data_IF_184771356785
#
_entry.id   IF_184771356785
#
_cell.length_a   1.000
_cell.length_b   1.000
_cell.length_c   1.000
_cell.angle_alpha   90.00
_cell.angle_beta   90.00
_cell.angle_gamma   90.00
#
_symmetry.space_group_name_H-M   'P 1'
#
loop_
_entity.id
_entity.type
_entity.pdbx_description
1 polymer ?
#
# COMPACT_ATOMS: atom_id res chain seq x y z
N UNK A 1 -1.15 -10.10 13.81
CA UNK A 1 -0.24 -8.84 14.12
C UNK A 1 -1.57 -7.96 13.53
N UNK A 2 -1.48 -6.30 14.15
CA UNK A 2 -2.56 -5.65 13.99
C UNK A 2 -2.88 -5.53 12.49
N UNK A 3 -4.51 -5.37 12.21
CA UNK A 3 -5.27 -5.24 10.89
C UNK A 3 -5.29 -3.97 10.45
N UNK A 4 -4.60 -2.89 11.41
CA UNK A 4 -4.45 -1.18 10.65
C UNK A 4 -3.05 -0.58 11.41
N UNK A 5 -2.37 -0.54 10.83
CA UNK A 5 -0.77 0.35 11.05
C UNK A 5 -0.84 1.41 11.28
N UNK A 6 -2.09 2.03 11.41
CA UNK A 6 -2.20 3.62 12.16
C UNK A 6 -2.26 3.97 13.23
N UNK A 7 -2.13 3.29 14.30
CA UNK A 7 -2.01 3.01 15.80
C UNK A 7 -0.56 2.09 16.24
N UNK A 8 0.52 2.01 15.48
CA UNK A 8 1.85 1.31 15.60
C UNK A 8 2.01 2.48 16.85
N UNK A 9 2.25 1.53 18.01
CA UNK A 9 2.58 2.11 19.13
C UNK A 9 3.97 1.19 18.81
N UNK A 10 4.91 2.58 18.64
CA UNK A 10 6.80 2.04 18.71
C UNK A 10 7.28 1.50 19.94
N UNK A 11 7.58 0.76 20.04
CA UNK A 11 8.30 0.06 21.35
C UNK A 11 8.91 -0.32 21.05
N UNK A 12 10.60 -0.13 21.68
CA UNK A 12 11.86 -0.59 21.72
C UNK A 12 11.89 -2.08 22.02
N UNK A 13 12.18 -3.40 20.78
CA UNK A 13 12.26 -4.63 20.78
C UNK A 13 10.99 -5.28 19.61
N UNK A 14 10.08 -4.60 18.88
CA UNK A 14 9.05 -5.29 18.21
C UNK A 14 9.62 -5.69 17.11
N UNK A 15 9.23 -7.06 16.64
CA UNK A 15 9.73 -7.55 15.64
C UNK A 15 8.77 -7.02 14.71
N UNK A 16 9.66 -7.56 13.34
CA UNK A 16 8.76 -7.45 11.98
C UNK A 16 9.40 -8.51 11.37
N UNK A 17 8.52 -9.14 10.46
CA UNK A 17 9.00 -10.27 9.63
C UNK A 17 10.16 -10.13 8.45
N UNK A 18 9.13 -9.03 7.75
CA UNK A 18 9.73 -8.59 6.90
C UNK A 18 10.24 -6.63 6.57
N UNK A 19 11.15 -6.35 6.03
CA UNK A 19 11.77 -4.89 6.06
C UNK A 19 11.04 -4.08 5.35
N UNK A 20 10.23 -4.98 4.51
CA UNK A 20 8.81 -4.16 3.58
C UNK A 20 7.52 -3.34 4.86
N UNK A 21 7.43 -4.38 5.29
CA UNK A 21 6.59 -4.09 7.03
C UNK A 21 6.93 -2.60 7.79
N UNK A 22 8.10 -3.21 8.70
CA UNK A 22 8.80 -1.64 8.71
C UNK A 22 8.60 -0.68 8.18
N UNK A 23 9.11 -0.43 6.68
CA UNK A 23 8.76 1.03 5.95
C UNK A 23 7.89 1.09 5.17
N UNK A 24 7.02 0.47 4.97
CA UNK A 24 5.44 0.56 4.90
C UNK A 24 4.68 1.25 6.42
N UNK A 25 5.32 0.85 7.75
CA UNK A 25 4.73 1.22 8.92
C UNK A 25 5.48 2.88 9.36
N UNK A 26 6.61 3.05 8.65
CA UNK A 26 7.30 4.44 8.80
C UNK A 26 6.85 5.58 8.28
N UNK A 27 6.25 4.95 6.64
CA UNK A 27 5.93 5.62 5.90
C UNK A 27 4.22 6.07 6.29
N UNK A 28 3.48 5.03 6.73
CA UNK A 28 2.19 5.47 7.44
C UNK A 28 2.15 6.31 8.55
N UNK A 29 2.95 6.27 9.48
CA UNK A 29 3.73 6.99 11.03
C UNK A 29 4.09 8.71 10.13
N UNK A 30 4.51 8.61 9.14
CA UNK A 30 5.28 10.13 8.71
C UNK A 30 4.10 10.50 8.27
N UNK A 31 3.43 10.09 7.56
CA UNK A 31 2.08 10.56 6.62
C UNK A 31 0.89 10.89 7.44
N UNK A 32 0.39 10.17 8.44
CA UNK A 32 -0.74 10.59 9.56
C UNK A 32 -0.38 11.49 10.61
N UNK A 33 0.69 12.00 10.63
CA UNK A 33 1.71 13.08 11.37
C UNK A 33 2.62 14.08 10.70
N UNK A 34 2.37 14.11 9.85
CA UNK A 34 2.86 14.91 8.46
C UNK A 34 4.34 15.30 9.04
N UNK A 35 5.35 14.46 9.57
CA UNK A 35 6.67 14.26 9.48
C UNK A 35 7.70 14.03 8.39
N UNK A 36 8.23 14.62 8.28
CA UNK A 36 9.64 14.97 7.43
C UNK A 36 10.68 13.86 8.09
N UNK A 37 10.40 12.61 7.69
CA UNK A 37 11.33 11.50 7.88
C UNK A 37 11.73 11.32 6.74
N UNK A 38 13.24 10.86 6.90
CA UNK A 38 14.05 10.35 5.80
C UNK A 38 14.71 8.82 5.89
N UNK A 39 14.93 8.00 5.47
CA UNK A 39 15.90 7.00 5.69
C UNK A 39 17.40 7.59 5.19
N UNK A 40 17.89 7.03 6.45
CA UNK A 40 19.38 7.68 6.06
C UNK A 40 20.23 6.79 5.59
N UNK A 41 20.11 5.51 6.33
CA UNK A 41 20.61 4.15 6.03
C UNK A 41 19.33 3.28 5.90
N UNK A 42 19.71 2.42 4.64
CA UNK A 42 18.79 1.47 3.96
C UNK A 42 19.35 0.35 3.13
N UNK A 43 20.31 -0.44 4.32
CA UNK A 43 20.79 -1.42 3.77
C UNK A 43 20.55 -2.83 4.36
N UNK A 44 20.57 -4.21 3.77
CA UNK A 44 20.41 -5.49 3.79
C UNK A 44 20.26 -6.20 5.42
N UNK A 45 21.45 -5.00 6.20
CA UNK A 45 21.18 -5.27 7.75
C UNK A 45 20.74 -4.20 9.02
N UNK A 46 20.48 -2.95 8.60
CA UNK A 46 19.64 -2.18 9.12
C UNK A 46 18.72 -1.01 8.29
N UNK A 47 18.13 -0.31 8.73
CA UNK A 47 17.54 0.71 8.69
C UNK A 47 17.49 1.97 9.63
N UNK A 48 18.10 2.92 9.29
CA UNK A 48 18.20 4.02 10.19
C UNK A 48 17.33 5.41 9.60
N UNK A 49 16.22 5.67 10.13
CA UNK A 49 15.19 6.93 10.07
C UNK A 49 15.49 8.23 10.64
N UNK A 50 15.66 9.33 10.51
CA UNK A 50 15.95 10.49 10.93
C UNK A 50 14.37 11.42 10.73
N UNK A 51 14.22 12.26 11.33
CA UNK A 51 13.54 13.64 11.37
C UNK A 51 13.96 14.58 10.67
N UNK A 52 13.84 15.06 9.73
CA UNK A 52 14.49 16.45 8.64
C UNK A 52 13.46 17.46 9.28
N UNK A 53 12.79 17.32 9.86
CA UNK A 53 11.65 18.94 10.72
C UNK A 53 12.47 19.33 11.22
N UNK A 54 12.14 20.83 11.04
CA UNK A 54 13.14 21.71 11.94
C UNK A 54 14.74 22.01 11.70
N UNK A 55 14.56 22.13 10.12
CA UNK A 55 15.85 22.36 9.07
C UNK A 55 17.00 21.18 9.96
N UNK A 56 16.48 19.76 10.23
CA UNK A 56 17.52 18.55 10.48
C UNK A 56 17.66 18.29 12.10
N UNK A 57 16.74 19.40 12.70
CA UNK A 57 17.03 19.76 14.40
C UNK A 57 16.12 19.09 15.23
N UNK A 58 15.49 18.09 14.22
CA UNK A 58 14.77 17.09 15.08
C UNK A 58 15.30 16.08 15.71
N UNK A 59 15.24 15.50 17.02
CA UNK A 59 15.46 14.80 18.03
C UNK A 59 15.14 13.00 17.70
N UNK A 60 13.75 13.44 16.62
CA UNK A 60 13.12 12.04 16.43
C UNK A 60 13.87 11.29 15.85
N UNK A 61 14.51 10.15 16.04
CA UNK A 61 14.87 8.92 14.88
C UNK A 61 14.10 7.16 15.62
N UNK A 62 14.66 6.49 14.28
CA UNK A 62 14.47 5.28 14.62
C UNK A 62 15.92 4.33 14.08
N UNK A 63 16.13 3.24 14.99
CA UNK A 63 17.05 2.05 14.26
C UNK A 63 16.36 0.87 13.98
N UNK A 64 16.06 0.06 13.07
CA UNK A 64 15.65 -0.55 13.08
C UNK A 64 16.60 -1.86 12.33
N UNK A 65 16.97 -3.32 12.76
CA UNK A 65 17.86 -4.13 11.62
C UNK A 65 17.45 -5.29 12.14
N UNK A 66 17.88 -6.17 11.21
CA UNK A 66 18.04 -8.03 11.21
C UNK A 66 18.67 -8.42 12.27
N UNK A 67 18.21 -9.72 12.69
CA UNK A 67 18.45 -10.08 13.15
C UNK A 67 18.22 -12.28 12.91
N UNK A 68 20.00 -12.03 12.66
CA UNK A 68 19.72 -13.58 12.07
C UNK A 68 19.60 -14.73 13.00
N UNK A 69 19.36 -14.47 14.69
CA UNK A 69 19.09 -15.64 15.35
C UNK A 69 17.70 -16.16 15.36
N UNK A 70 16.84 -15.07 15.17
CA UNK A 70 15.56 -14.87 14.62
C UNK A 70 14.66 -14.94 13.66
N UNK A 71 15.99 -15.03 12.32
CA UNK A 71 15.33 -14.50 11.06
C UNK A 71 14.33 -13.25 11.06
N UNK A 72 14.36 -11.85 11.82
CA UNK A 72 13.55 -11.41 11.72
C UNK A 72 14.11 -9.53 11.71
N UNK A 73 13.67 -8.94 11.77
CA UNK A 73 13.74 -7.30 11.86
C UNK A 73 13.63 -6.43 13.49
N UNK A 74 14.42 -5.94 14.06
CA UNK A 74 13.79 -5.82 15.38
C UNK A 74 14.18 -4.02 15.48
N UNK A 75 13.31 -3.43 16.18
CA UNK A 75 13.00 -2.06 16.40
C UNK A 75 14.25 -2.06 17.50
N UNK A 76 15.37 -1.27 17.39
CA UNK A 76 16.15 -1.55 18.25
C UNK A 76 16.54 -0.04 19.23
N UNK A 77 16.29 0.86 18.27
CA UNK A 77 16.37 1.81 19.07
C UNK A 77 15.42 3.20 18.80
N UNK A 78 14.86 4.04 19.88
CA UNK A 78 13.58 4.98 19.00
C UNK A 78 13.49 5.94 20.15
N UNK A 79 14.00 7.20 19.44
CA UNK A 79 13.76 8.74 20.26
C UNK A 79 12.72 9.21 19.84
N UNK A 80 11.08 9.19 20.41
CA UNK A 80 9.71 9.20 19.91
C UNK A 80 9.21 10.88 19.84
N UNK A 81 10.31 11.41 20.33
CA UNK A 81 9.86 13.29 20.89
C UNK A 81 10.40 13.82 19.49
N UNK A 82 9.38 14.59 19.13
CA UNK A 82 9.58 15.88 18.12
C UNK A 82 9.31 16.71 18.79
N UNK A 83 10.76 17.79 17.85
CA UNK A 83 10.32 19.06 18.43
C UNK A 83 10.01 19.98 16.82
N UNK A 84 9.70 19.77 15.99
CA UNK A 84 9.59 19.55 15.11
C UNK A 84 8.11 20.16 15.04
N UNK A 85 7.67 21.48 14.17
CA UNK A 85 6.19 21.42 13.64
C UNK A 85 5.73 20.17 12.38
N UNK A 86 4.34 20.09 11.93
CA UNK A 86 4.06 19.52 10.91
C UNK A 86 4.51 19.78 9.57
N UNK A 87 4.71 19.04 8.77
CA UNK A 87 5.24 19.13 7.14
C UNK A 87 4.05 19.23 6.18
N UNK A 88 3.89 20.16 5.71
CA UNK A 88 2.71 19.68 4.29
C UNK A 88 3.37 18.94 3.14
N UNK A 89 4.68 19.35 2.80
CA UNK A 89 5.25 18.22 1.72
C UNK A 89 6.01 16.77 2.09
N UNK A 90 5.03 16.40 2.63
CA UNK A 90 5.95 14.60 3.08
C UNK A 90 6.82 13.92 1.93
N UNK A 91 7.57 13.90 1.87
CA UNK A 91 8.67 12.95 0.60
C UNK A 91 8.42 11.99 0.56
N UNK A 92 8.47 11.55 1.70
CA UNK A 92 7.91 9.84 2.09
C UNK A 92 6.53 8.98 0.96
N UNK A 93 5.79 10.09 0.71
CA UNK A 93 4.35 9.99 -0.01
C UNK A 93 4.82 9.65 -1.27
N UNK A 94 4.92 8.29 -2.16
CA UNK A 94 4.48 7.82 -3.35
C UNK A 94 3.80 7.07 -4.30
N UNK A 95 3.33 7.23 -5.22
CA UNK A 95 2.42 7.17 -6.00
C UNK A 95 2.31 5.71 -5.90
N UNK A 96 2.94 5.14 -5.72
CA UNK A 96 2.91 3.05 -5.25
C UNK A 96 2.31 3.56 -4.24
N UNK A 97 2.28 3.77 -2.65
CA UNK A 97 1.70 4.36 -1.96
C UNK A 97 0.20 4.57 -1.42
N UNK A 98 0.48 5.50 -2.31
CA UNK A 98 -1.17 6.31 -2.44
C UNK A 98 -2.12 5.23 -3.50
N UNK A 99 -1.43 4.73 -4.15
CA UNK A 99 -2.58 4.06 -5.61
C UNK A 99 -2.49 2.61 -4.43
N UNK A 100 -2.22 1.96 -3.79
CA UNK A 100 -2.44 0.77 -2.97
C UNK A 100 -3.78 1.33 -2.40
N UNK A 101 -3.67 2.41 -1.00
CA UNK A 101 -4.85 2.71 -0.61
C UNK A 101 -6.12 3.50 -1.51
N UNK A 102 -5.96 3.78 -2.60
CA UNK A 102 -6.92 4.56 -3.71
C UNK A 102 -7.66 2.94 -3.92
N UNK A 103 -7.27 1.99 -4.23
CA UNK A 103 -7.90 0.84 -5.02
C UNK A 103 -9.18 0.64 -4.54
N UNK A 104 -9.69 0.79 -3.33
CA UNK A 104 -11.50 0.72 -3.08
C UNK A 104 -11.91 1.73 -3.43
N UNK A 105 -11.13 2.66 -3.45
CA UNK A 105 -11.93 4.06 -4.00
C UNK A 105 -12.12 4.35 -5.70
N UNK A 106 -11.72 3.26 -6.24
CA UNK A 106 -11.53 3.21 -7.45
C UNK A 106 -12.53 2.32 -8.20
N UNK A 107 -12.78 0.93 -7.09
CA UNK A 107 -13.28 0.09 -7.90
C UNK A 107 -14.65 0.73 -7.70
N UNK A 108 -15.05 1.57 -6.49
CA UNK A 108 -16.49 2.25 -6.23
C UNK A 108 -16.79 3.48 -7.01
N UNK A 109 -15.71 4.16 -8.15
CA UNK A 109 -15.46 4.96 -8.45
C UNK A 109 -14.68 5.47 -9.54
N UNK A 110 -14.59 4.15 -10.92
CA UNK A 110 -13.77 4.11 -11.55
C UNK A 110 -13.24 5.80 -12.32
N UNK A 111 -13.97 7.19 -12.12
CA UNK A 111 -14.18 7.85 -13.28
C UNK A 111 -13.99 9.12 -12.23
N UNK A 112 -13.61 9.11 -11.25
CA UNK A 112 -13.01 10.04 -9.95
C UNK A 112 -11.71 10.81 -10.62
N UNK A 113 -11.94 12.18 -10.90
CA UNK A 113 -11.31 13.00 -11.44
C UNK A 113 -10.31 13.13 -10.28
N UNK A 114 -8.83 13.72 -10.93
CA UNK A 114 -7.60 13.96 -10.48
C UNK A 114 -7.86 15.11 -9.38
N UNK A 115 -8.23 16.21 -9.49
CA UNK A 115 -8.29 17.39 -8.15
C UNK A 115 -9.26 16.54 -7.09
N UNK A 116 -10.36 15.95 -7.22
CA UNK A 116 -10.86 15.25 -5.74
C UNK A 116 -10.16 14.55 -5.43
N UNK A 117 -9.36 13.32 -5.96
CA UNK A 117 -8.32 12.75 -5.10
C UNK A 117 -7.24 13.56 -4.24
N UNK A 118 -6.92 14.24 -4.84
CA UNK A 118 -6.33 15.33 -4.33
C UNK A 118 -6.73 16.21 -2.98
N UNK A 119 -7.90 16.76 -3.17
CA UNK A 119 -8.48 16.80 -2.02
C UNK A 119 -9.32 16.02 -1.00
N UNK A 120 -9.54 14.96 -1.83
CA UNK A 120 -9.51 13.69 -0.17
C UNK A 120 -8.19 13.32 0.18
N UNK A 121 -7.15 13.97 -0.36
CA UNK A 121 -5.72 12.91 0.64
C UNK A 121 -5.25 14.38 1.21
N UNK A 122 -5.86 15.40 0.85
CA UNK A 122 -5.43 16.95 1.70
C UNK A 122 -6.61 17.09 3.09
N UNK A 123 -7.39 16.23 2.95
CA UNK A 123 -8.77 16.21 3.88
C UNK A 123 -7.93 14.94 4.83
N UNK A 124 -7.51 13.96 4.21
CA UNK A 124 -7.52 12.80 5.04
C UNK A 124 -6.53 13.39 6.01
N UNK A 125 -4.97 13.65 5.69
CA UNK A 125 -3.92 13.64 6.06
C UNK A 125 -3.33 14.66 6.18
N UNK A 126 -3.71 15.55 5.54
CA UNK A 126 -3.44 17.07 5.50
C UNK A 126 -1.98 17.48 5.27
N UNK A 127 -1.70 16.76 4.29
CA UNK A 127 -0.02 17.01 3.28
C UNK A 127 -0.72 17.30 1.97
N UNK A 128 0.25 18.00 1.01
CA UNK A 128 0.20 18.21 -0.12
C UNK A 128 0.60 17.33 -1.03
N UNK A 129 -0.26 17.05 -2.53
CA UNK A 129 0.11 15.62 -3.37
C UNK A 129 0.22 17.20 -4.83
N UNK A 130 1.36 16.50 -5.54
CA UNK A 130 1.43 17.17 -6.62
C UNK A 130 0.51 16.44 -7.73
N UNK A 131 -0.08 17.12 -8.99
CA UNK A 131 -1.10 16.97 -9.85
C UNK A 131 -0.70 15.86 -10.32
N UNK A 132 0.95 15.72 -10.69
CA UNK A 132 1.30 14.44 -11.31
C UNK A 132 1.48 13.46 -10.96
N UNK A 133 1.90 13.47 -9.64
CA UNK A 133 1.80 12.16 -8.69
C UNK A 133 0.59 11.46 -8.58
N UNK A 134 -0.21 12.12 -8.26
CA UNK A 134 -2.05 12.27 -7.85
C UNK A 134 -2.61 11.46 -9.24
N UNK A 135 -2.20 11.94 -10.78
CA UNK A 135 -2.51 11.36 -11.78
C UNK A 135 -1.95 9.82 -11.95
N UNK A 136 -0.13 9.84 -11.57
CA UNK A 136 0.01 8.47 -11.40
C UNK A 136 0.10 7.42 -10.71
N UNK A 137 -0.51 8.06 -9.18
CA UNK A 137 -1.36 6.97 -8.49
C UNK A 137 -2.77 6.58 -8.86
N UNK A 138 -3.36 7.63 -9.24
CA UNK A 138 -4.90 7.42 -10.43
C UNK A 138 -4.86 5.79 -11.25
N UNK A 139 -3.60 6.35 -12.55
CA UNK A 139 -3.25 5.00 -13.11
C UNK A 139 -3.27 4.04 -12.58
N UNK A 140 -2.36 3.79 -12.23
CA UNK A 140 -1.57 2.67 -10.82
C UNK A 140 -2.47 1.79 -10.63
N UNK A 141 -4.08 2.79 -9.91
CA UNK A 141 -4.62 1.70 -9.15
C UNK A 141 -5.51 1.45 -10.31
N UNK A 142 -5.95 2.16 -11.32
CA UNK A 142 -6.73 1.64 -12.29
C UNK A 142 -6.60 0.31 -12.59
N UNK A 143 -4.91 0.21 -13.08
CA UNK A 143 -4.47 -0.89 -13.88
C UNK A 143 -4.29 -2.03 -12.68
N UNK A 144 -4.45 -2.13 -11.67
CA UNK A 144 -4.27 -2.86 -10.33
C UNK A 144 -6.00 -3.20 -10.28
N UNK A 145 -6.92 -2.65 -10.47
CA UNK A 145 -8.06 -2.90 -10.32
C UNK A 145 -8.73 -3.81 -11.44
N UNK A 146 -8.38 -3.14 -12.53
CA UNK A 146 -8.39 -3.83 -13.81
C UNK A 146 -7.48 -5.33 -13.44
N UNK A 147 -6.47 -5.10 -13.71
CA UNK A 147 -5.85 -6.63 -13.89
C UNK A 147 -6.32 -7.45 -12.47
N UNK A 148 -6.42 -7.28 -11.67
CA UNK A 148 -7.56 -7.90 -10.38
C UNK A 148 -8.82 -8.73 -11.20
N UNK A 149 -9.59 -8.08 -11.95
CA UNK A 149 -10.81 -8.36 -12.67
C UNK A 149 -10.21 -9.84 -13.73
N UNK A 150 -9.48 -9.62 -14.49
CA UNK A 150 -8.57 -10.39 -15.19
C UNK A 150 -8.31 -11.58 -14.31
N UNK A 151 -7.72 -11.73 -13.59
CA UNK A 151 -7.06 -12.47 -12.86
C UNK A 151 -7.92 -13.45 -12.37
N UNK A 152 -8.89 -12.68 -11.97
CA UNK A 152 -10.51 -12.99 -11.59
C UNK A 152 -11.24 -13.98 -12.09
N UNK A 153 -11.23 -13.43 -13.68
CA UNK A 153 -11.98 -14.12 -14.81
C UNK A 153 -11.03 -15.22 -15.19
N UNK A 154 -9.81 -15.13 -15.19
CA UNK A 154 -8.87 -16.54 -15.71
C UNK A 154 -9.51 -17.60 -14.56
N UNK A 155 -9.35 -17.60 -12.98
CA UNK A 155 -9.55 -18.63 -11.98
C UNK A 155 -11.23 -19.37 -12.34
N UNK A 156 -12.04 -18.36 -13.16
CA UNK A 156 -13.43 -19.27 -13.31
C UNK A 156 -13.42 -20.50 -14.17
N UNK A 157 -12.24 -20.55 -15.64
CA UNK A 157 -12.44 -21.22 -16.33
C UNK A 157 -11.59 -23.11 -15.07
N UNK A 158 -10.51 -22.13 -14.27
CA UNK A 158 -9.75 -22.85 -13.85
C UNK A 158 -10.43 -23.97 -12.38
N UNK A 159 -11.87 -23.22 -12.34
CA UNK A 159 -12.94 -23.95 -11.51
C UNK A 159 -13.71 -24.98 -12.27
N UNK A 160 -14.04 -24.15 -13.22
CA UNK A 160 -15.05 -24.95 -14.36
C UNK A 160 -14.16 -26.39 -14.66
N UNK A 161 -12.64 -26.32 -14.51
CA UNK A 161 -12.57 -27.92 -15.12
C UNK A 161 -12.07 -28.94 -13.80
N UNK A 162 -11.51 -28.03 -13.06
CA UNK A 162 -11.75 -28.86 -11.51
C UNK A 162 -13.24 -29.18 -11.24
N UNK A 163 -14.24 -28.96 -11.46
CA UNK A 163 -15.74 -29.35 -11.46
C UNK A 163 -15.81 -30.92 -12.18
N UNK A 164 -15.25 -30.62 -13.59
CA UNK A 164 -15.42 -31.58 -14.24
C UNK A 164 -14.86 -32.87 -14.32
N UNK A 165 -13.48 -32.57 -13.23
CA UNK A 165 -12.80 -33.59 -12.68
C UNK A 165 -13.10 -34.16 -11.87
N UNK A 166 -13.15 -33.47 -10.95
CA UNK A 166 -14.52 -34.07 -9.80
C UNK A 166 -15.22 -35.12 -9.73
N UNK A 167 -16.28 -34.55 -10.14
CA UNK A 167 -17.80 -34.94 -10.63
C UNK A 167 -18.21 -35.11 -12.26
N UNK A 168 -17.79 -36.29 -12.31
CA UNK A 168 -18.19 -36.92 -13.67
C UNK A 168 -19.29 -37.12 -13.60
N UNK A 169 -20.02 -36.59 -15.10
CA UNK A 169 -21.02 -36.61 -15.09
C UNK A 169 -21.81 -34.88 -14.87
N UNK A 170 -21.30 -34.24 -14.29
CA UNK A 170 -21.65 -32.29 -14.26
C UNK A 170 -20.94 -31.97 -15.63
N UNK A 171 -22.11 -30.50 -15.76
CA UNK A 171 -21.74 -30.03 -17.11
C UNK A 171 -21.58 -28.60 -16.74
N UNK A 172 -20.46 -28.26 -16.89
CA UNK A 172 -20.10 -26.76 -16.77
C UNK A 172 -20.37 -26.05 -18.43
N UNK A 173 -20.86 -24.92 -18.63
CA UNK A 173 -20.94 -23.99 -19.32
C UNK A 173 -20.22 -22.40 -18.59
N UNK A 174 -19.41 -21.70 -19.54
CA UNK A 174 -19.18 -20.47 -19.38
C UNK A 174 -19.47 -19.61 -20.27
N UNK A 175 -20.54 -18.81 -19.79
CA UNK A 175 -21.13 -17.61 -21.28
C UNK A 175 -20.30 -16.31 -21.16
N UNK A 176 -19.64 -16.32 -21.89
CA UNK A 176 -19.00 -14.89 -22.29
C UNK A 176 -19.37 -14.06 -23.64
N UNK A 177 -19.24 -12.85 -23.22
CA UNK A 177 -19.51 -11.72 -24.15
C UNK A 177 -18.42 -11.27 -25.26
N UNK A 178 -18.09 -11.03 -26.52
CA UNK A 178 -17.36 -11.11 -27.08
C UNK A 178 -17.04 -9.67 -27.69
N UNK A 179 -18.20 -8.60 -27.34
CA UNK A 179 -18.39 -7.02 -27.95
C UNK A 179 -16.72 -6.18 -27.91
N UNK A 180 -16.75 -5.46 -28.65
CA UNK A 180 -15.88 -4.59 -28.67
C UNK A 180 -14.38 -4.88 -28.39
N UNK A 181 -13.54 -6.05 -29.10
CA UNK A 181 -12.33 -6.90 -28.73
C UNK A 181 -11.98 -6.81 -27.01
N UNK A 182 -13.45 -7.05 -26.41
CA UNK A 182 -12.61 -7.52 -24.87
C UNK A 182 -13.74 -8.76 -24.31
N UNK A 183 -12.96 -9.98 -23.83
CA UNK A 183 -14.00 -10.30 -23.46
C UNK A 183 -14.49 -10.40 -22.05
N UNK A 184 -16.15 -10.51 -22.12
CA UNK A 184 -16.57 -9.78 -20.99
C UNK A 184 -17.57 -11.30 -20.50
N UNK A 185 -17.09 -11.73 -19.24
CA UNK A 185 -17.89 -12.55 -18.15
C UNK A 185 -19.54 -12.29 -18.29
N UNK A 186 -20.15 -13.06 -18.74
CA UNK A 186 -21.91 -12.54 -18.17
C UNK A 186 -22.07 -14.24 -16.88
N UNK A 187 -22.12 -15.51 -17.35
CA UNK A 187 -22.57 -16.35 -16.06
C UNK A 187 -21.84 -17.88 -16.29
N UNK A 188 -21.84 -18.25 -15.45
CA UNK A 188 -21.15 -19.69 -14.93
C UNK A 188 -22.71 -20.51 -14.75
N UNK A 189 -22.79 -21.89 -15.60
CA UNK A 189 -23.40 -22.73 -15.42
C UNK A 189 -22.54 -24.54 -15.14
N UNK A 190 -22.78 -24.68 -14.12
CA UNK A 190 -22.53 -25.83 -13.43
C UNK A 190 -23.73 -26.90 -12.39
#
# INVERSE_FOLDING_TARGET
>A
MPKSLEACKWEVGTYFAEIKEFTYAIRTYALSNGRSLKFIKNDNKRIYVKCLGGKGNCKWYTYCSFRADVNAWQLRKLFHAHNCSRDFNVKLMTSKWLSERMEKTMRENPTMKVMDIREKVTRKWNVGISRNMTFRARAMAKDNVKGSFKEQFRIIYDYGHELLKTNPGTTVQIKVDNSNREVIFQRFYA
#
